data_IF_127378644199
#
_entry.id   IF_127378644199
#
_cell.length_a   1.000
_cell.length_b   1.000
_cell.length_c   1.000
_cell.angle_alpha   90.00
_cell.angle_beta   90.00
_cell.angle_gamma   90.00
#
_symmetry.space_group_name_H-M   'P 1'
#
loop_
_entity.id
_entity.type
_entity.pdbx_description
1 polymer ?
#
# COMPACT_ATOMS: atom_id res chain seq x y z
N UNK A 1 6.56 -10.71 29.65
CA UNK A 1 6.28 -9.72 29.87
C UNK A 1 5.13 -8.76 28.75
N UNK A 2 4.34 -8.50 28.62
CA UNK A 2 3.60 -7.98 27.76
C UNK A 2 3.59 -6.17 27.89
N UNK A 3 4.07 -5.45 27.40
CA UNK A 3 5.11 -4.02 27.44
C UNK A 3 3.37 -3.51 26.53
N UNK A 4 2.75 -2.23 27.37
CA UNK A 4 1.80 -2.19 26.65
C UNK A 4 2.20 -1.18 25.40
N UNK A 5 1.90 -1.32 24.21
CA UNK A 5 1.85 -0.33 23.22
C UNK A 5 1.26 1.45 23.38
N UNK A 6 1.58 2.22 23.15
CA UNK A 6 1.54 3.69 23.07
C UNK A 6 0.93 4.24 21.63
N UNK A 7 -0.35 4.28 22.01
CA UNK A 7 -1.40 4.74 21.02
C UNK A 7 -1.23 6.12 21.09
N UNK A 8 -0.38 6.68 20.03
CA UNK A 8 -0.42 8.01 20.19
C UNK A 8 -1.69 9.03 19.29
N UNK A 9 -1.64 8.07 18.09
CA UNK A 9 -3.40 8.52 17.06
C UNK A 9 -4.68 8.30 17.62
N UNK A 10 -5.45 8.68 17.54
CA UNK A 10 -7.07 8.46 17.72
C UNK A 10 -7.44 7.55 16.35
N UNK A 11 -8.68 6.54 16.18
CA UNK A 11 -8.53 5.82 14.81
C UNK A 11 -8.76 6.57 13.82
N UNK A 12 -9.76 8.01 14.04
CA UNK A 12 -10.30 9.16 13.19
C UNK A 12 -8.97 9.18 12.49
N UNK A 13 -7.74 9.73 13.41
CA UNK A 13 -6.42 10.25 12.56
C UNK A 13 -5.84 9.35 11.68
N UNK A 14 -5.85 7.96 12.05
CA UNK A 14 -4.99 6.68 11.28
C UNK A 14 -6.17 7.13 10.01
N UNK A 15 -7.58 6.63 10.32
CA UNK A 15 -8.12 6.68 9.02
C UNK A 15 -7.88 8.05 7.91
N UNK A 16 -7.45 9.09 8.53
CA UNK A 16 -7.54 10.28 7.63
C UNK A 16 -6.03 9.99 7.21
N UNK A 17 -5.05 9.75 7.37
CA UNK A 17 -3.31 9.60 7.44
C UNK A 17 -4.09 8.11 6.21
N UNK A 18 -4.86 7.13 6.45
CA UNK A 18 -4.96 6.34 5.41
C UNK A 18 -5.51 7.00 4.05
N UNK A 19 -6.55 7.37 4.14
CA UNK A 19 -7.18 8.35 2.97
C UNK A 19 -6.41 8.88 1.86
N UNK A 20 -5.56 9.83 2.84
CA UNK A 20 -4.68 10.76 2.11
C UNK A 20 -3.46 9.75 1.67
N UNK A 21 -2.67 8.93 2.00
CA UNK A 21 -1.92 7.83 1.27
C UNK A 21 -2.54 7.47 0.33
N UNK A 22 -3.74 7.10 0.24
CA UNK A 22 -4.40 6.17 -0.92
C UNK A 22 -4.92 7.42 -1.99
N UNK A 23 -5.19 8.89 -1.70
CA UNK A 23 -4.75 10.19 -2.56
C UNK A 23 -3.83 9.89 -3.21
N UNK A 24 -2.60 9.91 -2.45
CA UNK A 24 -1.24 10.21 -3.16
C UNK A 24 -0.77 8.86 -3.92
N UNK A 25 -1.33 7.85 -3.58
CA UNK A 25 -0.82 6.69 -4.85
C UNK A 25 -2.18 6.78 -5.97
N UNK A 26 -2.96 7.30 -5.63
CA UNK A 26 -3.70 7.77 -7.12
C UNK A 26 -3.56 8.67 -8.09
N UNK A 27 -2.94 10.34 -7.24
CA UNK A 27 -2.82 11.47 -7.95
C UNK A 27 -0.90 11.09 -7.99
N UNK A 28 -0.45 10.50 -7.72
CA UNK A 28 0.88 10.32 -7.43
C UNK A 28 1.74 9.46 -7.95
N UNK A 29 1.28 8.65 -7.73
CA UNK A 29 1.57 6.78 -7.83
C UNK A 29 2.99 7.13 -6.94
N UNK A 30 3.79 5.49 -7.43
CA UNK A 30 5.61 5.34 -7.19
C UNK A 30 5.89 4.84 -8.25
N UNK A 31 7.36 5.08 -7.97
CA UNK A 31 7.90 4.46 -9.35
C UNK A 31 8.45 3.44 -8.56
N UNK A 32 8.73 2.56 -9.60
CA UNK A 32 9.08 1.02 -9.59
C UNK A 32 10.17 0.86 -10.86
N UNK A 33 11.20 0.95 -10.41
CA UNK A 33 12.47 0.58 -11.22
C UNK A 33 12.36 -0.58 -12.43
N UNK A 34 11.48 -1.67 -11.85
CA UNK A 34 11.59 -3.05 -12.50
C UNK A 34 10.69 -3.13 -13.41
N UNK A 35 11.21 -3.18 -14.48
CA UNK A 35 10.41 -3.77 -15.39
C UNK A 35 9.06 -4.81 -15.73
N UNK A 36 9.33 -5.73 -14.94
CA UNK A 36 8.95 -6.95 -14.22
C UNK A 36 7.85 -6.76 -13.12
N UNK A 37 8.52 -5.60 -12.35
CA UNK A 37 7.65 -4.97 -11.17
C UNK A 37 6.36 -4.42 -11.80
N UNK A 38 6.80 -3.71 -12.47
CA UNK A 38 5.21 -2.43 -13.33
C UNK A 38 4.47 -3.59 -14.05
N UNK A 39 4.82 -4.68 -14.76
CA UNK A 39 4.08 -5.70 -15.38
C UNK A 39 3.17 -6.35 -14.54
N UNK A 40 3.81 -6.70 -13.35
CA UNK A 40 3.35 -7.45 -12.43
C UNK A 40 2.02 -6.51 -11.86
N UNK A 41 1.93 -5.30 -12.02
CA UNK A 41 1.39 -4.36 -10.50
C UNK A 41 0.50 -4.11 -12.10
N UNK A 42 0.68 -3.88 -13.27
CA UNK A 42 -0.14 -3.76 -14.69
C UNK A 42 -1.42 -5.16 -14.61
N UNK A 43 -0.58 -6.85 -14.47
CA UNK A 43 -1.49 -7.61 -14.34
C UNK A 43 -2.59 -7.53 -13.55
N UNK A 44 -2.43 -6.92 -11.96
CA UNK A 44 -2.79 -6.65 -10.66
C UNK A 44 -4.05 -5.88 -10.94
N UNK A 45 -4.29 -5.22 -11.99
CA UNK A 45 -5.08 -4.11 -12.36
C UNK A 45 -4.36 -2.90 -11.96
N UNK A 46 -3.37 -2.23 -11.86
CA UNK A 46 -2.84 -1.12 -11.40
C UNK A 46 -2.82 -0.12 -12.90
N UNK A 47 -2.76 1.29 -12.65
CA UNK A 47 -2.62 1.75 -13.71
C UNK A 47 -1.04 2.18 -13.55
N UNK A 48 -0.45 1.87 -15.09
CA UNK A 48 1.35 2.11 -15.57
C UNK A 48 1.74 3.01 -16.17
N UNK A 49 2.63 3.48 -15.72
CA UNK A 49 3.17 4.63 -17.20
C UNK A 49 4.58 3.70 -17.28
N UNK A 50 4.56 2.72 -18.29
CA UNK A 50 6.29 2.38 -18.03
C UNK A 50 7.34 3.15 -19.15
N UNK A 51 6.81 4.80 -19.35
CA UNK A 51 7.95 5.25 -19.82
C UNK A 51 8.87 6.27 -18.56
N UNK A 52 7.58 6.63 -17.40
CA UNK A 52 8.55 7.10 -16.37
C UNK A 52 8.17 5.98 -15.04
N UNK A 53 8.30 4.64 -15.43
CA UNK A 53 8.62 3.99 -14.79
C UNK A 53 7.41 4.02 -13.32
N UNK A 54 6.00 4.75 -13.60
CA UNK A 54 5.28 4.88 -11.99
C UNK A 54 4.26 4.08 -12.52
N UNK A 55 3.58 4.02 -11.04
CA UNK A 55 2.55 2.83 -10.77
C UNK A 55 1.71 3.43 -9.75
N UNK A 56 0.11 3.59 -10.52
CA UNK A 56 -0.76 4.08 -9.22
C UNK A 56 -1.74 3.10 -8.98
N UNK A 57 -2.13 2.91 -7.62
CA UNK A 57 -2.41 1.48 -6.95
C UNK A 57 -3.49 2.00 -5.70
N UNK A 58 -4.29 2.66 -5.48
CA UNK A 58 -5.19 2.97 -4.59
C UNK A 58 -6.31 1.51 -4.38
N UNK A 59 -6.83 1.19 -5.14
CA UNK A 59 -7.40 0.40 -5.29
C UNK A 59 -6.94 -0.78 -4.89
N UNK A 60 -5.63 -1.37 -5.32
CA UNK A 60 -4.91 -2.69 -5.56
C UNK A 60 -4.82 -2.63 -3.88
N UNK A 61 -3.79 -1.53 -3.38
CA UNK A 61 -3.35 -1.18 -2.00
C UNK A 61 -4.50 -2.29 -1.07
N UNK A 62 -5.72 -1.51 -1.25
CA UNK A 62 -6.63 -1.67 0.04
C UNK A 62 -7.07 -3.24 -0.41
N UNK A 63 -6.81 -3.95 -1.20
CA UNK A 63 -7.81 -5.55 -1.64
C UNK A 63 -6.27 -6.23 -1.09
N UNK A 64 -4.55 -5.62 -1.25
CA UNK A 64 -3.69 -6.85 -1.05
C UNK A 64 -3.50 -6.54 0.61
N UNK A 65 -4.05 -5.36 1.46
CA UNK A 65 -4.30 -5.02 3.06
C UNK A 65 -5.24 -5.63 3.27
N UNK A 66 -6.33 -6.00 2.42
CA UNK A 66 -7.67 -6.86 3.07
C UNK A 66 -7.11 -8.08 3.57
N UNK A 67 -6.39 -8.77 2.13
CA UNK A 67 -5.90 -10.30 1.97
C UNK A 67 -4.44 -10.49 3.01
N UNK A 68 -4.29 -10.25 3.29
CA UNK A 68 -2.86 -10.31 3.90
C UNK A 68 -3.40 -10.59 5.42
N UNK A 69 -2.35 -12.04 5.75
CA UNK A 69 -2.69 -12.18 7.28
C UNK A 69 -1.88 -10.95 8.25
N UNK A 70 -2.86 -11.40 9.40
CA UNK A 70 -2.70 -10.14 10.86
C UNK A 70 -1.35 -10.61 11.54
N UNK A 71 -1.01 -12.04 11.29
CA UNK A 71 0.73 -12.41 11.45
C UNK A 71 0.86 -13.49 10.16
N UNK A 72 2.21 -13.58 10.05
CA UNK A 72 3.12 -14.29 9.24
C UNK A 72 3.57 -15.30 10.43
N UNK A 73 3.82 -16.86 9.59
CA UNK A 73 4.01 -17.79 10.10
C UNK A 73 5.85 -17.61 10.65
N UNK A 74 6.34 -16.83 10.17
CA UNK A 74 7.86 -16.78 10.74
C UNK A 74 8.21 -16.01 11.69
N UNK A 75 6.89 -15.17 12.53
CA UNK A 75 6.86 -14.67 13.87
C UNK A 75 7.14 -15.16 14.86
N UNK A 76 7.19 -16.96 15.17
CA UNK A 76 6.94 -17.86 15.65
C UNK A 76 8.56 -18.51 16.17
#
# INVERSE_FOLDING_TARGET
MNRPLLRFLSDDKVRQIHGRSLDMLEQIGATVMREDGLATLSDAGATVDPDTQNARTPDLVERCVASAPERSAADD
#
